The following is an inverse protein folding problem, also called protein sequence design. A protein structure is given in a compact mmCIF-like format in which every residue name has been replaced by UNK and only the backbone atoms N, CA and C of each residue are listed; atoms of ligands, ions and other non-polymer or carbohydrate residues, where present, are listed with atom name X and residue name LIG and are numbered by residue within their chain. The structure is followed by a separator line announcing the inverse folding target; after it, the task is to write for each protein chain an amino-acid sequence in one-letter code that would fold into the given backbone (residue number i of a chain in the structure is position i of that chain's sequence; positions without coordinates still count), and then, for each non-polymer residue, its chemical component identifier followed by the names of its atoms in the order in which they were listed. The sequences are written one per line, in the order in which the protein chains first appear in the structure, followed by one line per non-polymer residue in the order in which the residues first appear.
data_IF_639975672764
#
_entry.id   IF_639975672764
#
_cell.length_a   1.000
_cell.length_b   1.000
_cell.length_c   1.000
_cell.angle_alpha   90.00
_cell.angle_beta   90.00
_cell.angle_gamma   90.00
#
_symmetry.space_group_name_H-M   'P 1'
#
loop_
_entity.id
_entity.type
_entity.pdbx_description
1 polymer ?
#
# COMPACT_ATOMS: atom_id res chain seq x y z
N UNK A 1 -29.38 25.99 -7.66
CA UNK A 1 -28.71 24.32 -6.55
C UNK A 1 -27.98 23.63 -8.12
N UNK A 2 -27.29 23.71 -7.67
CA UNK A 2 -25.99 22.47 -8.64
C UNK A 2 -26.81 21.28 -8.57
N UNK A 3 -27.42 20.65 -9.69
CA UNK A 3 -27.84 19.16 -9.43
C UNK A 3 -26.43 18.62 -10.46
N UNK A 4 -26.28 17.36 -9.37
CA UNK A 4 -25.09 16.48 -9.68
C UNK A 4 -25.52 15.72 -9.91
N UNK A 5 -24.46 15.53 -11.45
CA UNK A 5 -24.40 14.45 -12.24
C UNK A 5 -25.01 13.14 -11.32
N UNK A 6 -25.70 11.89 -12.43
CA UNK A 6 -26.52 11.32 -11.71
C UNK A 6 -25.46 10.28 -10.72
N UNK A 7 -24.55 10.08 -11.81
CA UNK A 7 -23.46 8.93 -11.11
C UNK A 7 -22.83 9.60 -9.69
N UNK A 8 -22.56 10.74 -9.85
CA UNK A 8 -22.10 11.56 -8.35
C UNK A 8 -22.94 11.92 -7.16
N UNK A 9 -24.67 11.62 -7.89
CA UNK A 9 -25.51 11.29 -6.79
C UNK A 9 -26.01 10.31 -6.35
N UNK A 10 -25.50 9.34 -7.21
CA UNK A 10 -25.97 7.66 -6.73
C UNK A 10 -24.28 7.36 -6.06
N UNK A 11 -23.54 7.60 -6.23
CA UNK A 11 -22.07 7.74 -5.35
C UNK A 11 -22.27 7.82 -3.86
N UNK A 12 -22.62 9.52 -3.68
CA UNK A 12 -22.96 10.28 -2.51
C UNK A 12 -23.73 9.29 -1.51
N UNK A 13 -25.17 9.22 -2.18
CA UNK A 13 -25.74 8.18 -1.69
C UNK A 13 -25.20 6.56 -1.02
N UNK A 14 -24.91 6.22 -1.67
CA UNK A 14 -23.53 4.94 -1.52
C UNK A 14 -22.79 5.11 -0.32
N UNK A 15 -22.18 6.54 -0.42
CA UNK A 15 -21.25 6.69 0.50
C UNK A 15 -21.49 6.84 1.99
N UNK A 16 -22.91 7.98 1.91
CA UNK A 16 -23.64 8.06 3.04
C UNK A 16 -24.14 6.70 3.74
N UNK A 17 -24.48 5.98 2.64
CA UNK A 17 -24.79 4.51 3.45
C UNK A 17 -23.92 3.87 4.26
N UNK A 18 -22.41 4.33 3.62
CA UNK A 18 -21.36 3.14 4.10
C UNK A 18 -20.45 3.97 4.94
N UNK A 19 -20.00 5.55 5.05
CA UNK A 19 -19.89 5.76 5.74
C UNK A 19 -20.97 6.94 7.17
N UNK A 20 -21.99 7.08 7.18
CA UNK A 20 -22.86 7.78 7.91
C UNK A 20 -23.95 6.84 8.62
N UNK A 21 -24.23 5.17 7.79
CA UNK A 21 -25.29 4.55 8.38
C UNK A 21 -24.52 3.48 8.75
N UNK A 22 -23.78 2.58 7.56
CA UNK A 22 -23.05 1.30 8.20
C UNK A 22 -22.51 0.87 7.56
N UNK A 23 -21.07 1.26 8.18
CA UNK A 23 -19.57 1.15 7.99
C UNK A 23 -19.42 0.20 8.53
N UNK A 24 -19.89 -1.01 9.19
CA UNK A 24 -19.68 -2.68 9.71
C UNK A 24 -19.90 -3.42 8.47
N UNK A 25 -21.09 -3.07 7.67
CA UNK A 25 -21.07 -4.15 6.77
C UNK A 25 -20.24 -3.95 5.55
N UNK A 26 -18.99 -2.84 5.50
CA UNK A 26 -17.99 -2.82 4.77
C UNK A 26 -16.91 -3.05 5.08
N UNK A 27 -16.81 -3.48 6.46
CA UNK A 27 -15.64 -3.62 7.26
C UNK A 27 -14.85 -2.55 7.69
N UNK A 28 -15.04 -1.43 7.49
CA UNK A 28 -14.78 0.23 7.84
C UNK A 28 -14.53 0.69 8.99
N UNK A 29 -13.66 0.64 9.57
CA UNK A 29 -13.69 0.94 10.67
C UNK A 29 -13.30 2.79 11.16
N UNK A 30 -14.04 3.37 11.73
CA UNK A 30 -14.19 4.46 12.20
C UNK A 30 -12.92 5.22 12.93
N UNK A 31 -12.10 6.25 13.03
CA UNK A 31 -11.69 6.91 13.56
C UNK A 31 -12.35 7.28 14.66
N UNK A 32 -11.69 8.09 15.80
CA UNK A 32 -12.59 8.53 16.94
C UNK A 32 -13.51 10.30 16.05
N UNK A 33 -12.73 10.60 15.24
CA UNK A 33 -13.19 11.82 14.67
C UNK A 33 -13.99 11.94 13.28
N UNK A 34 -14.13 10.10 13.40
CA UNK A 34 -14.91 9.96 11.95
C UNK A 34 -14.21 9.98 10.46
N UNK A 35 -12.95 9.95 10.60
CA UNK A 35 -12.19 10.21 9.55
C UNK A 35 -11.91 8.12 9.35
N UNK A 36 -11.80 8.47 7.38
CA UNK A 36 -11.28 6.67 7.08
C UNK A 36 -10.04 6.91 6.23
N UNK A 37 -8.98 6.14 5.40
CA UNK A 37 -7.99 6.21 4.27
C UNK A 37 -9.33 6.06 3.17
N UNK A 38 -9.24 7.10 2.29
CA UNK A 38 -9.91 6.92 1.15
C UNK A 38 -9.60 5.72 0.68
N UNK A 39 -8.45 4.93 0.58
CA UNK A 39 -8.21 3.72 0.02
C UNK A 39 -8.80 2.57 0.39
N UNK A 40 -9.24 2.61 1.93
CA UNK A 40 -9.67 1.62 2.42
C UNK A 40 -11.48 1.87 1.75
N UNK A 41 -12.21 3.12 1.46
CA UNK A 41 -13.23 3.40 1.21
C UNK A 41 -13.16 2.47 -0.50
N UNK A 42 -12.15 2.95 -1.31
CA UNK A 42 -12.14 2.85 -2.76
C UNK A 42 -12.05 1.04 -2.68
N UNK A 43 -11.25 0.46 -1.78
CA UNK A 43 -11.29 -1.16 -1.56
C UNK A 43 -12.49 -1.52 -1.36
N UNK A 44 -13.17 -1.14 -0.61
CA UNK A 44 -14.70 -1.34 0.01
C UNK A 44 -15.63 -1.34 -1.23
N UNK A 45 -15.57 -0.23 -1.95
CA UNK A 45 -16.61 0.03 -3.41
C UNK A 45 -16.39 -0.65 -4.33
N UNK A 46 -14.82 -1.63 -4.30
CA UNK A 46 -14.48 -2.09 -5.39
C UNK A 46 -15.09 -3.67 -5.52
N UNK A 47 -15.36 -3.90 -3.83
CA UNK A 47 -16.12 -5.42 -3.59
C UNK A 47 -17.47 -5.30 -3.91
N UNK A 48 -18.06 -3.70 -4.29
CA UNK A 48 -19.89 -3.93 -4.20
C UNK A 48 -20.10 -4.09 -5.96
N UNK A 49 -21.40 -4.42 -6.03
CA UNK A 49 -21.42 -4.25 -7.52
C UNK A 49 -22.12 -3.01 -7.98
N UNK A 50 -21.43 -2.94 -9.45
CA UNK A 50 -21.19 -1.68 -10.15
C UNK A 50 -20.51 -0.26 -9.76
N UNK A 51 -19.78 -0.62 -8.36
CA UNK A 51 -19.17 0.70 -7.75
C UNK A 51 -17.31 0.61 -8.15
N UNK A 52 -17.27 -1.17 -8.85
CA UNK A 52 -15.47 -1.04 -9.24
C UNK A 52 -14.67 0.07 -10.01
N UNK A 53 -15.51 0.86 -11.01
CA UNK A 53 -15.20 1.61 -11.41
C UNK A 53 -14.57 3.01 -10.99
N UNK A 54 -15.20 3.44 -9.70
CA UNK A 54 -14.64 4.39 -8.57
C UNK A 54 -13.37 4.82 -8.50
N UNK A 55 -13.13 5.94 -8.20
CA UNK A 55 -11.74 6.20 -8.22
C UNK A 55 -11.32 7.35 -7.52
N UNK A 56 -10.31 7.90 -7.18
CA UNK A 56 -10.11 9.09 -6.23
C UNK A 56 -10.77 10.29 -6.63
N UNK A 57 -10.62 10.42 -8.14
CA UNK A 57 -11.35 11.85 -8.83
C UNK A 57 -12.26 12.03 -8.80
N UNK A 58 -13.36 10.57 -8.46
CA UNK A 58 -15.11 11.06 -8.47
C UNK A 58 -15.07 11.25 -7.21
N UNK A 59 -14.19 10.87 -5.87
CA UNK A 59 -14.65 11.25 -4.82
C UNK A 59 -14.34 12.54 -4.80
N UNK A 60 -13.27 13.16 -5.51
CA UNK A 60 -13.14 14.82 -5.07
C UNK A 60 -14.09 15.73 -5.55
N UNK A 61 -14.40 15.20 -7.07
CA UNK A 61 -15.56 15.82 -7.66
C UNK A 61 -16.69 15.92 -6.78
N UNK A 62 -16.93 14.71 -6.50
CA UNK A 62 -18.15 14.84 -5.42
C UNK A 62 -18.55 15.49 -4.48
N UNK A 63 -17.28 15.71 -3.71
CA UNK A 63 -16.90 16.39 -2.67
C UNK A 63 -17.13 18.15 -3.42
N UNK A 64 -16.71 18.49 -3.76
CA UNK A 64 -16.34 20.06 -4.77
C UNK A 64 -17.68 20.47 -5.17
N UNK A 65 -18.65 19.37 -5.75
CA UNK A 65 -19.83 19.94 -6.33
C UNK A 65 -21.10 19.95 -5.16
N UNK A 66 -20.81 19.45 -3.89
CA UNK A 66 -21.94 19.13 -3.36
C UNK A 66 -22.27 20.67 -2.10
N UNK A 67 -23.42 20.92 -2.36
CA UNK A 67 -23.94 21.88 -1.32
C UNK A 67 -25.06 21.45 -0.97
N UNK A 68 -25.26 21.81 0.42
CA UNK A 68 -24.31 21.88 1.80
C UNK A 68 -23.07 20.32 1.53
N UNK A 69 -22.06 20.12 2.06
CA UNK A 69 -21.24 19.38 2.10
C UNK A 69 -21.18 18.62 2.77
N UNK A 70 -21.85 17.04 2.15
CA UNK A 70 -22.23 16.06 3.31
C UNK A 70 -20.68 15.17 3.75
N UNK A 71 -19.80 15.25 3.15
CA UNK A 71 -18.67 14.72 3.65
C UNK A 71 -17.52 15.48 3.44
N UNK A 72 -16.42 15.41 4.15
CA UNK A 72 -14.94 15.91 4.07
C UNK A 72 -13.82 15.10 3.50
N UNK A 73 -13.11 15.57 2.54
CA UNK A 73 -12.04 15.03 2.41
C UNK A 73 -10.77 16.45 2.68
N UNK A 74 -10.36 15.09 3.84
CA UNK A 74 -8.51 15.48 3.87
C UNK A 74 -7.48 15.05 3.47
N UNK A 75 -6.41 15.78 2.94
CA UNK A 75 -5.43 14.47 2.47
C UNK A 75 -5.65 13.63 1.70
N UNK A 76 -5.59 12.70 2.71
CA UNK A 76 -5.69 10.99 2.02
C UNK A 76 -6.99 10.00 2.87
N UNK A 77 -7.65 10.79 3.69
CA UNK A 77 -8.91 10.39 4.64
C UNK A 77 -10.49 11.24 4.12
N UNK A 78 -11.34 10.67 4.51
CA UNK A 78 -12.69 10.94 3.90
C UNK A 78 -13.56 10.92 5.66
N UNK A 79 -14.39 11.70 5.72
CA UNK A 79 -15.37 11.59 6.71
C UNK A 79 -16.91 11.90 6.77
N UNK A 80 -17.88 11.24 6.80
CA UNK A 80 -19.14 12.04 6.60
C UNK A 80 -19.65 13.27 7.61
N UNK A 81 -20.09 14.15 7.07
CA UNK A 81 -20.79 15.30 8.42
C UNK A 81 -21.91 15.27 8.47
N UNK A 82 -22.82 15.29 7.55
CA UNK A 82 -24.47 15.00 7.70
C UNK A 82 -24.68 13.89 6.99
N UNK A 83 -25.48 13.00 7.79
CA UNK A 83 -25.45 13.26 9.52
C UNK A 83 -25.08 13.26 10.66
N UNK A 84 -23.75 12.84 10.02
CA UNK A 84 -22.22 12.59 11.03
C UNK A 84 -22.10 11.13 11.25
N UNK A 85 -20.66 10.89 11.60
CA UNK A 85 -20.04 9.32 11.65
C UNK A 85 -20.69 8.65 12.41
N UNK A 86 -20.91 6.98 12.04
CA UNK A 86 -22.01 5.85 12.72
C UNK A 86 -21.02 5.78 13.95
N UNK A 87 -21.89 6.01 15.31
CA UNK A 87 -21.17 5.24 16.49
C UNK A 87 -21.26 3.76 16.76
N UNK A 88 -20.40 2.71 16.11
CA UNK A 88 -20.71 1.50 16.01
C UNK A 88 -19.77 0.38 17.46
N UNK A 89 -19.26 1.35 17.78
CA UNK A 89 -17.98 0.92 18.71
C UNK A 89 -19.21 -0.16 20.24
N UNK A 90 -19.15 -1.24 20.57
CA UNK A 90 -20.04 -1.38 21.43
C UNK A 90 -19.12 -2.37 22.46
N UNK A 91 -18.59 -1.54 23.60
CA UNK A 91 -17.48 -2.35 24.60
C UNK A 91 -17.71 -3.36 25.37
N UNK A 92 -19.23 -3.31 25.77
CA UNK A 92 -20.12 -4.40 26.44
C UNK A 92 -20.23 -5.73 25.64
N UNK A 93 -20.14 -5.81 24.11
CA UNK A 93 -20.54 -6.59 23.22
C UNK A 93 -19.34 -7.97 23.95
N UNK A 94 -20.19 -9.13 24.19
CA UNK A 94 -19.45 -10.26 24.38
C UNK A 94 -18.72 -11.28 23.06
N UNK A 95 -17.88 -11.44 22.73
CA UNK A 95 -17.57 -11.93 21.61
C UNK A 95 -17.68 -13.21 21.48
N UNK A 96 -17.98 -14.36 19.87
CA UNK A 96 -18.61 -15.68 20.41
C UNK A 96 -17.56 -16.36 20.27
N UNK A 97 -17.43 -17.81 20.67
CA UNK A 97 -16.17 -18.20 20.78
C UNK A 97 -15.29 -18.51 20.04
N UNK A 98 -15.64 -18.28 18.27
CA UNK A 98 -15.14 -18.36 17.74
C UNK A 98 -15.02 -17.13 16.78
N UNK A 99 -14.01 -16.56 15.70
CA UNK A 99 -14.46 -15.34 15.15
C UNK A 99 -14.04 -15.61 14.08
N UNK A 100 -13.57 -15.05 13.11
CA UNK A 100 -12.82 -15.13 11.30
C UNK A 100 -12.60 -14.07 11.32
N UNK A 101 -11.34 -14.19 10.15
CA UNK A 101 -10.78 -13.26 9.46
C UNK A 101 -10.30 -13.91 8.12
N UNK A 102 -10.53 -12.87 6.89
CA UNK A 102 -9.72 -13.22 5.71
C UNK A 102 -8.48 -12.48 5.61
N UNK A 103 -7.80 -13.38 4.68
CA UNK A 103 -6.26 -12.67 4.53
C UNK A 103 -6.51 -13.51 3.07
N UNK A 104 -5.41 -12.23 2.02
CA UNK A 104 -4.76 -12.49 1.00
C UNK A 104 -4.09 -13.71 0.92
N UNK A 105 -4.16 -14.72 0.20
CA UNK A 105 -3.08 -15.41 0.28
C UNK A 105 -1.58 -15.12 0.20
N UNK A 106 -1.15 -14.12 -0.24
CA UNK A 106 0.36 -13.24 -0.27
C UNK A 106 0.69 -13.27 1.32
N UNK A 107 -0.16 -12.97 2.27
CA UNK A 107 0.09 -12.51 3.57
C UNK A 107 -0.22 -13.99 4.55
N UNK A 108 -0.49 -15.09 3.65
CA UNK A 108 -0.40 -16.57 4.15
C UNK A 108 0.81 -17.01 5.09
N UNK A 109 1.75 -16.86 4.17
CA UNK A 109 3.05 -17.26 5.29
C UNK A 109 4.04 -16.18 6.26
N UNK A 110 3.44 -15.36 6.16
CA UNK A 110 3.75 -14.50 7.35
C UNK A 110 2.36 -14.79 8.47
N UNK A 111 1.04 -14.58 8.30
CA UNK A 111 0.20 -15.13 8.98
C UNK A 111 0.31 -16.38 10.11
N UNK A 112 1.19 -17.14 9.30
CA UNK A 112 1.71 -18.59 9.76
C UNK A 112 2.49 -18.71 10.68
N UNK A 113 3.36 -18.01 10.18
CA UNK A 113 4.74 -17.02 10.99
C UNK A 113 4.95 -16.40 12.22
N UNK A 114 4.23 -14.82 12.41
CA UNK A 114 3.77 -14.04 13.22
C UNK A 114 2.41 -13.91 13.52
N UNK A 115 1.65 -14.32 13.63
CA UNK A 115 0.23 -14.35 14.11
C UNK A 115 -0.40 -13.31 13.21
N UNK A 116 -1.66 -12.71 13.24
CA UNK A 116 -2.57 -11.54 12.56
C UNK A 116 -2.21 -10.67 13.38
N UNK A 117 -1.51 -9.37 12.57
CA UNK A 117 -0.73 -7.84 13.03
C UNK A 117 -2.00 -7.12 12.16
N UNK A 118 -2.38 -6.10 12.75
CA UNK A 118 -3.01 -5.02 12.14
C UNK A 118 -1.87 -4.25 11.52
N UNK A 119 -2.74 -3.08 10.90
CA UNK A 119 -1.14 -2.03 10.10
C UNK A 119 -1.40 -1.57 11.02
N UNK A 120 -0.18 -0.72 10.90
CA UNK A 120 -0.28 0.68 12.07
C UNK A 120 -1.19 1.80 12.40
N UNK A 121 -1.61 2.03 13.29
CA UNK A 121 -2.51 2.43 14.14
C UNK A 121 -4.42 2.11 13.88
N UNK A 122 -4.22 0.93 13.72
CA UNK A 122 -5.60 -0.06 12.95
C UNK A 122 -6.02 -0.75 14.21
N UNK A 123 -7.05 -1.46 13.98
CA UNK A 123 -7.32 -2.74 14.53
C UNK A 123 -7.64 -3.54 13.63
N UNK A 124 -7.30 -4.68 13.97
CA UNK A 124 -7.80 -6.56 13.66
C UNK A 124 -9.58 -6.41 13.10
N UNK A 125 -9.83 -6.33 12.20
CA UNK A 125 -11.89 -6.88 12.06
C UNK A 125 -11.94 -7.96 11.67
N UNK A 126 -12.28 -8.57 12.72
CA UNK A 126 -12.85 -9.80 12.67
C UNK A 126 -14.57 -10.54 12.53
N UNK A 127 -14.75 -11.23 11.65
CA UNK A 127 -16.21 -11.63 11.96
C UNK A 127 -16.91 -12.29 12.77
N UNK A 128 -17.99 -12.50 13.24
CA UNK A 128 -18.98 -13.12 13.93
C UNK A 128 -19.17 -14.46 12.93
N UNK A 129 -18.82 -14.50 11.84
CA UNK A 129 -19.58 -15.57 10.76
C UNK A 129 -18.45 -15.79 9.71
N UNK A 130 -18.04 -16.87 9.34
CA UNK A 130 -17.31 -17.49 7.65
C UNK A 130 -17.72 -16.80 6.90
N UNK A 131 -18.77 -16.32 6.32
CA UNK A 131 -19.68 -15.75 5.54
C UNK A 131 -19.48 -14.71 5.09
N UNK A 132 -19.63 -13.74 6.65
CA UNK A 132 -19.16 -12.60 6.55
C UNK A 132 -17.62 -11.86 6.46
N UNK A 133 -16.78 -12.70 7.09
CA UNK A 133 -14.89 -12.82 6.79
C UNK A 133 -15.16 -13.05 5.04
N UNK A 134 -15.59 -14.20 4.89
CA UNK A 134 -15.04 -14.61 3.24
C UNK A 134 -15.69 -13.23 2.41
N UNK A 135 -17.08 -12.68 2.63
CA UNK A 135 -17.25 -11.68 2.15
C UNK A 135 -16.44 -9.53 2.20
N UNK A 136 -15.61 -9.91 3.08
CA UNK A 136 -15.02 -8.79 2.93
C UNK A 136 -13.27 -9.37 2.75
N UNK A 137 -13.11 -10.33 2.85
CA UNK A 137 -11.88 -10.52 2.06
C UNK A 137 -11.60 -10.91 0.63
N UNK A 138 -12.99 -11.09 0.00
CA UNK A 138 -13.17 -11.04 -1.56
C UNK A 138 -12.75 -10.08 -2.19
N UNK A 139 -12.56 -8.72 -0.95
CA UNK A 139 -12.59 -7.29 -1.93
C UNK A 139 -11.27 -7.06 -1.79
N UNK A 140 -10.13 -8.07 -1.28
CA UNK A 140 -8.89 -7.86 -1.02
C UNK A 140 -8.36 -9.08 -2.59
N UNK A 141 -8.68 -10.17 -2.54
CA UNK A 141 -8.63 -11.26 -3.13
C UNK A 141 -9.42 -12.15 -3.60
N UNK A 142 -9.66 -12.80 -4.47
CA UNK A 142 -10.64 -13.38 -5.36
C UNK A 142 -10.85 -14.77 -4.30
N UNK A 143 -9.45 -15.26 -3.95
CA UNK A 143 -9.21 -16.51 -2.90
C UNK A 143 -8.70 -16.10 -2.06
N UNK A 144 -9.50 -15.44 -0.46
CA UNK A 144 -9.10 -15.32 0.49
C UNK A 144 -8.79 -16.53 1.37
N UNK A 145 -8.20 -16.74 2.23
CA UNK A 145 -7.95 -17.67 2.99
C UNK A 145 -8.20 -17.17 4.32
N UNK A 146 -9.00 -18.23 4.63
CA UNK A 146 -10.23 -18.11 6.03
C UNK A 146 -9.10 -18.04 7.09
N UNK A 147 -8.83 -17.34 8.53
CA UNK A 147 -8.21 -17.39 9.78
C UNK A 147 -9.34 -17.31 10.58
N UNK A 148 -9.40 -18.56 11.34
CA UNK A 148 -10.19 -19.12 12.86
C UNK A 148 -9.52 -18.37 13.97
N UNK A 149 -9.97 -17.55 14.52
CA UNK A 149 -9.23 -16.90 16.07
C UNK A 149 -10.27 -17.80 16.73
N UNK A 150 -9.76 -18.05 18.15
CA UNK A 150 -9.84 -18.68 19.30
C UNK A 150 -10.06 -18.03 20.35
N UNK A 151 -11.54 -17.59 20.32
CA UNK A 151 -11.42 -16.05 21.28
C UNK A 151 -11.78 -16.14 22.56
N UNK A 152 -12.49 -17.17 23.07
CA UNK A 152 -12.05 -17.65 24.80
C UNK A 152 -10.32 -17.47 24.65
N UNK A 153 -9.85 -18.29 24.49
CA UNK A 153 -8.16 -18.91 24.71
C UNK A 153 -7.86 -17.35 24.58
N UNK A 154 -8.09 -16.65 23.69
CA UNK A 154 -7.31 -15.13 23.47
C UNK A 154 -7.83 -14.50 24.19
N UNK A 155 -8.82 -14.61 25.24
CA UNK A 155 -9.57 -13.58 26.41
C UNK A 155 -8.98 -14.20 27.68
N UNK A 156 -8.74 -15.25 27.79
CA UNK A 156 -8.33 -15.78 28.91
C UNK A 156 -6.67 -15.43 29.08
N UNK A 157 -5.82 -15.39 27.73
CA UNK A 157 -4.59 -14.76 27.77
C UNK A 157 -4.68 -13.23 27.97
N UNK A 158 -5.77 -12.28 28.25
CA UNK A 158 -5.79 -11.20 28.51
C UNK A 158 -6.27 -9.78 26.80
N UNK A 159 -6.36 -10.80 26.03
CA UNK A 159 -6.42 -10.10 24.93
C UNK A 159 -7.68 -9.68 24.66
N UNK A 160 -8.14 -8.20 24.62
CA UNK A 160 -9.48 -7.69 24.33
C UNK A 160 -10.07 -7.92 23.19
N UNK A 161 -11.17 -7.78 22.99
CA UNK A 161 -12.14 -7.96 21.56
C UNK A 161 -13.06 -6.53 22.13
N UNK A 162 -13.33 -6.15 20.90
CA UNK A 162 -14.93 -5.03 21.19
C UNK A 162 -15.47 -4.94 20.35
N UNK A 163 -17.03 -5.54 20.85
CA UNK A 163 -18.16 -5.15 19.17
C UNK A 163 -17.80 -4.00 18.25
N UNK A 164 -18.03 -4.28 16.99
CA UNK A 164 -18.31 -3.24 16.15
C UNK A 164 -19.73 -3.57 15.02
N UNK A 165 -20.41 -2.42 15.39
CA UNK A 165 -21.72 -2.71 14.12
C UNK A 165 -22.16 -3.86 14.83
N UNK A 166 -22.76 -5.52 14.43
CA UNK A 166 -23.57 -6.35 14.10
C UNK A 166 -23.15 -7.46 14.21
N UNK A 167 -22.17 -7.70 13.05
CA UNK A 167 -21.47 -8.74 13.54
C UNK A 167 -19.89 -8.93 13.26
N UNK A 168 -19.33 -7.77 13.34
CA UNK A 168 -17.84 -7.54 13.74
C UNK A 168 -17.55 -7.10 15.07
N UNK A 169 -15.88 -7.71 15.06
CA UNK A 169 -15.36 -7.00 16.44
C UNK A 169 -13.91 -6.55 16.16
N UNK A 170 -13.85 -5.65 16.84
CA UNK A 170 -12.18 -5.67 17.09
C UNK A 170 -11.26 -5.80 17.88
N UNK A 171 -9.86 -6.19 17.59
CA UNK A 171 -8.92 -6.53 18.10
C UNK A 171 -7.66 -6.27 18.12
N UNK A 172 -6.58 -6.52 18.83
CA UNK A 172 -5.59 -6.35 19.00
C UNK A 172 -4.62 -6.99 17.83
N UNK A 173 -3.05 -7.34 17.70
CA UNK A 173 -3.25 -8.27 17.43
C UNK A 173 -3.00 -9.43 17.77
N UNK A 174 -3.01 -10.98 17.28
CA UNK A 174 -3.11 -11.95 17.65
C UNK A 174 -2.13 -13.02 17.37
N UNK A 175 -1.89 -13.32 18.18
CA UNK A 175 -0.04 -14.61 18.45
C UNK A 175 -1.26 -15.73 17.07
N UNK A 176 -0.15 -16.28 16.91
CA UNK A 176 -0.23 -17.63 16.22
C UNK A 176 -0.77 -18.52 17.21
N UNK A 177 -0.73 -18.68 18.39
CA UNK A 177 -1.48 -19.89 19.14
C UNK A 177 -2.67 -19.38 19.32
N UNK A 178 -3.44 -18.58 18.56
CA UNK A 178 -4.94 -17.91 19.33
C UNK A 178 -5.59 -18.07 17.60
N UNK A 179 -5.12 -18.22 16.47
CA UNK A 179 -5.32 -18.77 15.29
C UNK A 179 -5.28 -19.93 14.60
N UNK A 180 -6.30 -20.69 13.93
CA UNK A 180 -6.21 -21.66 13.05
C UNK A 180 -6.40 -21.49 11.31
N UNK A 181 -5.54 -21.53 10.60
CA UNK A 181 -5.65 -21.81 9.07
C UNK A 181 -4.80 -23.39 8.35
N UNK A 182 -5.03 -22.98 7.15
CA UNK A 182 -4.72 -24.17 6.57
C UNK A 182 -3.27 -24.06 6.83
N UNK A 183 -2.27 -25.12 6.69
CA UNK A 183 -0.44 -24.91 6.77
C UNK A 183 -0.47 -24.06 4.66
N UNK A 184 0.74 -23.12 4.99
CA UNK A 184 0.68 -22.34 3.80
C UNK A 184 1.20 -23.48 2.76
N UNK A 185 0.77 -23.27 1.22
CA UNK A 185 1.50 -24.10 0.27
C UNK A 185 2.84 -24.18 0.25
N UNK A 186 3.56 -25.08 -0.31
CA UNK A 186 4.95 -24.96 -0.21
C UNK A 186 5.73 -23.51 -1.22
N UNK A 187 6.37 -23.16 -0.42
CA UNK A 187 6.90 -21.62 -0.57
C UNK A 187 7.43 -22.22 -2.56
N UNK A 188 6.79 -21.57 -3.08
CA UNK A 188 7.34 -21.29 -4.41
C UNK A 188 8.46 -20.56 -3.87
N UNK A 189 9.76 -20.49 -4.13
CA UNK A 189 10.27 -19.46 -3.94
C UNK A 189 10.52 -19.08 -5.35
N UNK A 190 10.30 -18.16 -5.74
CA UNK A 190 10.22 -16.96 -6.83
C UNK A 190 11.77 -16.66 -7.07
N UNK A 191 12.14 -17.80 -7.64
CA UNK A 191 13.48 -17.13 -7.96
C UNK A 191 13.54 -16.12 -8.66
N UNK A 192 14.31 -15.21 -8.06
CA UNK A 192 14.39 -13.67 -8.91
C UNK A 192 14.54 -14.05 -10.19
N UNK A 193 14.16 -12.52 -10.60
CA UNK A 193 14.04 -13.02 -12.21
C UNK A 193 15.70 -13.08 -12.84
N UNK A 194 15.92 -14.68 -13.85
CA UNK A 194 16.78 -14.96 -13.75
C UNK A 194 18.12 -14.06 -14.14
N UNK A 195 19.16 -14.06 -13.99
CA UNK A 195 20.06 -12.84 -14.05
C UNK A 195 20.24 -12.51 -15.63
N UNK A 196 19.79 -11.41 -15.59
CA UNK A 196 19.81 -10.90 -17.75
C UNK A 196 20.82 -11.74 -17.92
N UNK A 197 21.15 -12.68 -18.73
CA UNK A 197 22.08 -12.86 -19.54
C UNK A 197 22.57 -11.72 -20.41
N UNK A 198 23.48 -11.23 -20.06
CA UNK A 198 24.09 -10.45 -21.05
C UNK A 198 23.72 -10.09 -22.53
N UNK A 199 22.68 -9.28 -22.97
CA UNK A 199 21.80 -9.55 -23.84
C UNK A 199 23.59 -9.16 -25.01
N UNK A 200 23.29 -10.36 -26.23
CA UNK A 200 24.30 -10.34 -27.08
C UNK A 200 24.45 -8.97 -28.08
N UNK A 201 25.51 -8.07 -27.71
CA UNK A 201 25.56 -6.96 -28.58
C UNK A 201 24.34 -7.33 -30.12
N UNK A 202 23.43 -6.25 -30.45
CA UNK A 202 23.18 -5.93 -31.31
C UNK A 202 23.36 -5.48 -32.45
N UNK A 203 23.19 -5.97 -33.58
CA UNK A 203 24.64 -5.35 -34.79
C UNK A 203 24.36 -4.17 -35.11
N UNK A 204 24.86 -3.06 -34.65
CA UNK A 204 25.80 -1.78 -34.72
C UNK A 204 25.84 -1.10 -33.48
N UNK A 205 25.84 -2.00 -32.27
CA UNK A 205 26.29 -1.30 -30.93
C UNK A 205 27.66 -1.36 -30.81
N UNK A 206 28.60 -0.15 -31.31
CA UNK A 206 29.95 -0.07 -31.46
C UNK A 206 30.31 0.26 -29.92
N UNK A 207 30.86 -0.90 -29.11
CA UNK A 207 31.62 -0.95 -27.69
C UNK A 207 32.71 0.10 -27.70
N UNK A 208 32.87 1.25 -27.40
CA UNK A 208 34.25 1.76 -27.10
C UNK A 208 35.03 1.29 -25.65
N UNK A 209 35.48 0.88 -26.25
CA UNK A 209 36.78 0.10 -24.94
C UNK A 209 37.60 0.77 -24.79
N UNK A 210 37.68 1.75 -23.56
CA UNK A 210 38.50 3.01 -22.57
C UNK A 210 39.57 2.21 -23.01
N UNK A 211 39.67 0.90 -22.78
CA UNK A 211 41.01 -0.35 -22.49
C UNK A 211 42.19 0.14 -23.57
N UNK A 212 41.54 0.59 -24.66
CA UNK A 212 42.12 0.59 -26.21
C UNK A 212 42.31 2.09 -26.27
N UNK A 213 41.87 3.08 -25.45
CA UNK A 213 42.38 4.41 -25.22
C UNK A 213 43.28 4.49 -24.48
N UNK A 214 43.26 4.53 -23.80
CA UNK A 214 44.65 4.29 -22.26
C UNK A 214 45.69 3.32 -22.55
N UNK A 215 45.70 2.76 -23.35
CA UNK A 215 47.18 1.80 -24.07
C UNK A 215 47.35 2.80 -25.23
N UNK A 216 46.97 3.54 -25.96
CA UNK A 216 47.18 4.69 -27.24
C UNK A 216 47.86 5.57 -26.09
N UNK A 217 47.60 6.17 -25.02
CA UNK A 217 47.81 7.31 -24.58
C UNK A 217 49.57 7.03 -23.52
N UNK A 218 49.15 5.81 -23.35
CA UNK A 218 50.70 5.17 -22.96
C UNK A 218 51.84 5.23 -23.63
N UNK A 219 51.55 4.72 -25.06
CA UNK A 219 52.73 4.44 -26.11
C UNK A 219 53.16 6.28 -26.84
N UNK A 220 52.29 7.33 -25.98
CA UNK A 220 52.80 8.03 -26.76
C UNK A 220 53.40 8.77 -25.89
N UNK A 221 54.89 8.41 -25.33
CA UNK A 221 55.99 8.64 -24.73
C UNK A 221 57.08 8.23 -25.01
N UNK A 222 58.48 9.17 -25.72
CA UNK A 222 59.14 8.91 -25.65
C UNK A 222 59.33 8.57 -27.44
N UNK A 223 60.27 9.55 -28.58
CA UNK A 223 61.25 10.15 -28.95
C UNK A 223 61.16 10.89 -29.46
N UNK A 224 61.73 11.92 -29.71
CA UNK A 224 63.01 12.63 -29.78
C UNK A 224 63.03 14.17 -30.55
N UNK A 225 63.73 15.18 -30.07
CA UNK A 225 65.00 16.43 -30.64
C UNK A 225 64.28 17.28 -30.46
N UNK A 226 64.56 18.73 -29.59
CA UNK A 226 64.29 20.04 -29.88
C UNK A 226 64.71 20.41 -30.91
N UNK A 227 64.07 21.57 -31.73
CA UNK A 227 64.18 22.21 -32.82
C UNK A 227 65.22 23.07 -32.14
N UNK A 228 66.23 23.24 -33.06
CA UNK A 228 67.53 23.78 -32.91
C UNK A 228 67.45 25.33 -33.16
N UNK A 229 66.24 26.42 -33.41
CA UNK A 229 66.15 27.66 -33.68
C UNK A 229 66.06 28.56 -32.36
N UNK A 230 65.78 27.86 -31.07
CA UNK A 230 65.37 28.72 -30.06
C UNK A 230 67.18 28.74 -28.92
N UNK A 231 67.78 28.19 -29.45
CA UNK A 231 69.28 28.49 -28.94
C UNK A 231 69.96 29.77 -29.19
N UNK A 232 69.15 31.07 -30.37
CA UNK A 232 69.66 32.17 -30.71
C UNK A 232 68.37 33.54 -30.13
N UNK A 233 68.35 33.25 -28.92
CA UNK A 233 67.42 34.34 -28.07
C UNK A 233 67.66 34.85 -26.92
N UNK A 234 68.19 34.27 -26.40
CA UNK A 234 68.80 34.51 -24.49
C UNK A 234 70.29 34.79 -24.69
N UNK A 235 70.66 35.30 -26.01
CA UNK A 235 72.14 35.45 -25.76
C UNK A 235 72.30 37.09 -25.85
N UNK A 236 71.32 38.15 -26.40
CA UNK A 236 70.83 39.57 -25.95
C UNK A 236 70.20 40.20 -24.92
N UNK A 237 70.63 39.49 -24.08
CA UNK A 237 70.16 40.18 -22.78
C UNK A 237 70.66 39.82 -21.28
N UNK A 238 72.12 39.22 -21.61
CA UNK A 238 72.95 39.68 -20.95
C UNK A 238 74.26 40.32 -21.74
N UNK A 239 73.75 41.66 -21.62
CA UNK A 239 74.93 42.81 -22.13
C UNK A 239 74.11 44.07 -22.22
N UNK A 240 74.50 44.94 -21.09
CA UNK A 240 74.62 46.67 -20.36
C UNK A 240 73.19 46.97 -20.15
N UNK A 241 72.72 47.18 -19.11
CA UNK A 241 73.47 48.41 -17.90
C UNK A 241 73.81 49.28 -18.48
N UNK A 242 73.87 50.31 -17.12
CA UNK A 242 73.58 51.91 -17.34
C UNK A 242 71.94 52.12 -17.29
#
# INVERSE_FOLDING_TARGET
MTRLPRQLADLARMLTYMLCHRPDEFGLVLAADGFIPVKQVLQALTGEPDWGFVRRHHLDQMAALMQPPAFELAHDQIRCLAPGPARLRRPEATPPALLYAAIPPKAHGRVWEEGLKPPLEQELVLAATRETAMKLGRRRAPEPVIVTVQTQAALRAGIAFQGYGDELFLAPALPREFIQLPPPPPREEKTGPPPKLPAEPTPGSFMLELSQLASKAAKAKRKKKDPAWKATRRAVRKGKGS
#
